data_IF_801518244065
#
_entry.id   IF_801518244065
#
_cell.length_a   1.000
_cell.length_b   1.000
_cell.length_c   1.000
_cell.angle_alpha   90.00
_cell.angle_beta   90.00
_cell.angle_gamma   90.00
#
_symmetry.space_group_name_H-M   'P 1'
#
loop_
_entity.id
_entity.type
_entity.pdbx_description
1 polymer ?
#
# COMPACT_ATOMS: atom_id res chain seq x y z
N UNK A 1 7.53 -7.96 15.15
CA UNK A 1 6.38 -7.53 14.68
C UNK A 1 6.20 -6.33 13.63
N UNK A 2 5.71 -6.32 12.34
CA UNK A 2 5.38 -5.35 11.36
C UNK A 2 4.38 -4.68 12.28
N UNK A 3 4.55 -2.82 12.46
CA UNK A 3 4.13 -2.02 12.50
C UNK A 3 2.67 -2.06 11.88
N UNK A 4 1.32 -2.21 12.03
CA UNK A 4 0.17 -2.02 11.24
C UNK A 4 -0.45 -0.95 11.12
N UNK A 5 0.14 0.58 11.32
CA UNK A 5 0.27 1.74 11.33
C UNK A 5 1.08 2.04 10.46
N UNK A 6 1.12 3.37 10.13
CA UNK A 6 2.34 4.34 9.20
C UNK A 6 3.61 4.45 10.27
N UNK A 7 4.19 4.13 10.52
CA UNK A 7 5.66 4.69 11.29
C UNK A 7 5.71 6.05 11.58
N UNK A 8 5.16 6.19 12.87
CA UNK A 8 6.00 7.71 12.92
C UNK A 8 7.09 7.99 14.19
N UNK A 9 6.94 9.11 14.56
CA UNK A 9 8.33 9.35 15.58
C UNK A 9 8.42 8.10 16.74
N UNK A 10 6.68 7.70 17.21
CA UNK A 10 7.37 6.51 17.88
C UNK A 10 6.69 4.83 17.33
N UNK A 11 7.41 5.12 16.63
CA UNK A 11 7.61 3.60 16.20
C UNK A 11 9.08 3.14 16.79
N UNK A 12 8.52 2.13 17.64
CA UNK A 12 9.84 1.34 18.11
C UNK A 12 11.67 1.31 17.25
N UNK A 13 11.30 1.22 15.66
CA UNK A 13 12.01 1.10 14.78
C UNK A 13 12.47 2.22 14.30
N UNK A 14 11.85 3.31 14.65
CA UNK A 14 12.33 4.68 14.60
C UNK A 14 13.82 4.74 15.21
N UNK A 15 15.08 5.72 14.42
CA UNK A 15 16.05 5.74 14.51
C UNK A 15 16.24 7.26 14.60
N UNK A 16 16.26 8.05 15.79
CA UNK A 16 16.29 9.51 15.44
C UNK A 16 17.76 10.00 14.70
N UNK A 17 17.79 10.87 14.22
CA UNK A 17 19.11 11.01 12.83
C UNK A 17 19.93 11.97 14.21
N UNK A 18 19.45 12.63 15.28
CA UNK A 18 20.45 13.29 16.18
C UNK A 18 21.27 14.62 15.21
N UNK A 19 20.34 15.17 14.94
CA UNK A 19 21.00 16.43 14.40
C UNK A 19 21.36 17.47 15.44
N UNK A 20 21.23 17.34 16.58
CA UNK A 20 21.73 18.32 17.59
C UNK A 20 21.24 20.03 17.23
N UNK A 21 21.88 21.11 17.68
CA UNK A 21 21.35 22.21 17.92
C UNK A 21 22.88 22.98 17.59
N UNK A 22 23.02 23.06 16.30
CA UNK A 22 24.61 23.79 15.67
C UNK A 22 24.91 25.03 16.20
N UNK A 23 23.08 25.84 16.29
CA UNK A 23 22.98 27.15 16.03
C UNK A 23 23.09 27.71 18.12
N UNK A 24 22.94 27.05 19.07
CA UNK A 24 22.91 27.02 20.35
C UNK A 24 21.74 28.03 20.58
N UNK A 25 21.92 29.20 21.28
CA UNK A 25 21.44 30.35 21.99
C UNK A 25 21.19 30.98 20.84
N UNK A 26 22.14 31.28 19.23
CA UNK A 26 21.65 31.99 18.47
C UNK A 26 20.34 32.22 18.22
N UNK A 27 19.54 30.92 17.93
CA UNK A 27 17.73 30.94 17.12
C UNK A 27 17.35 31.75 18.71
N UNK A 28 17.53 32.26 19.88
CA UNK A 28 16.85 33.03 20.68
C UNK A 28 17.67 34.36 21.42
N UNK A 29 18.87 34.31 20.53
CA UNK A 29 18.98 36.15 20.59
C UNK A 29 19.09 36.86 19.09
N UNK A 30 19.53 38.13 19.34
CA UNK A 30 19.70 39.41 17.56
C UNK A 30 21.24 39.34 18.33
N UNK A 31 22.26 38.64 18.33
CA UNK A 31 23.60 38.84 18.75
C UNK A 31 24.02 38.43 17.31
N UNK A 32 25.36 39.20 16.43
CA UNK A 32 25.64 38.52 14.96
C UNK A 32 26.49 37.25 15.27
N UNK A 33 26.44 36.07 14.94
CA UNK A 33 26.91 34.90 14.78
C UNK A 33 28.55 35.49 14.76
N UNK A 34 29.93 34.42 15.05
CA UNK A 34 31.22 34.78 14.76
C UNK A 34 31.09 33.77 13.52
N UNK A 35 32.39 34.06 12.70
CA UNK A 35 32.86 33.15 11.90
C UNK A 35 32.73 31.75 11.99
N UNK A 36 33.21 31.12 13.27
CA UNK A 36 33.32 29.89 13.85
C UNK A 36 32.34 29.47 14.05
N UNK A 37 30.78 30.01 14.66
CA UNK A 37 29.66 30.13 14.75
C UNK A 37 29.09 29.95 13.40
N UNK A 38 29.46 30.84 11.99
CA UNK A 38 28.76 30.48 10.61
C UNK A 38 29.39 29.41 9.67
N UNK A 39 30.16 29.32 10.17
CA UNK A 39 31.34 27.76 9.73
C UNK A 39 30.41 26.42 10.46
N UNK A 40 30.48 26.24 11.78
CA UNK A 40 29.50 24.85 12.38
C UNK A 40 28.80 25.20 11.62
N UNK A 41 27.68 26.20 11.66
CA UNK A 41 26.16 25.59 11.26
C UNK A 41 25.72 25.29 9.89
N UNK A 42 27.13 26.43 8.91
CA UNK A 42 27.14 25.57 7.59
C UNK A 42 27.12 24.59 7.32
N UNK A 43 28.18 23.88 8.03
CA UNK A 43 28.75 22.39 8.18
C UNK A 43 27.82 21.36 8.87
N UNK A 44 26.85 21.58 9.86
CA UNK A 44 26.04 20.95 10.09
C UNK A 44 24.44 21.15 9.27
N UNK A 45 24.44 22.42 8.12
CA UNK A 45 23.31 22.09 7.28
C UNK A 45 23.70 21.37 6.22
N UNK A 46 24.65 21.22 5.48
CA UNK A 46 25.36 20.69 4.58
C UNK A 46 24.93 19.14 5.23
N UNK A 47 25.39 18.54 6.40
CA UNK A 47 25.37 17.38 6.53
C UNK A 47 23.76 16.54 6.53
N UNK A 48 22.45 18.01 6.75
CA UNK A 48 21.40 17.09 7.11
C UNK A 48 21.05 17.60 5.86
N UNK A 49 21.41 18.21 4.67
CA UNK A 49 21.14 18.16 3.02
C UNK A 49 21.28 17.33 2.76
N UNK A 50 22.80 16.46 3.06
CA UNK A 50 23.37 14.66 2.35
C UNK A 50 22.34 14.24 2.90
N UNK A 51 22.04 14.01 4.03
CA UNK A 51 21.04 13.02 4.28
C UNK A 51 19.75 12.91 4.06
N UNK A 52 19.10 14.34 3.81
CA UNK A 52 17.84 14.43 3.36
C UNK A 52 17.71 13.88 1.81
N UNK A 53 19.00 14.07 0.85
CA UNK A 53 19.05 13.37 -0.93
C UNK A 53 19.31 11.70 -0.84
N UNK A 54 19.72 11.40 0.42
CA UNK A 54 20.05 10.17 0.51
C UNK A 54 18.31 9.45 0.87
N UNK A 55 17.60 10.00 1.82
CA UNK A 55 16.75 9.60 2.21
C UNK A 55 15.72 9.71 1.09
N UNK A 56 15.75 10.52 0.32
CA UNK A 56 14.70 11.07 -0.73
C UNK A 56 15.16 9.95 -1.99
N UNK A 57 16.36 10.16 -2.47
CA UNK A 57 16.95 8.60 -2.81
C UNK A 57 16.15 7.30 -2.86
N UNK A 58 16.37 6.73 -1.47
CA UNK A 58 16.02 5.35 -1.28
C UNK A 58 14.49 5.34 -0.94
N UNK A 59 13.57 6.37 -1.18
CA UNK A 59 12.21 6.54 -0.48
C UNK A 59 12.10 6.44 -2.60
N UNK A 60 12.85 6.82 -3.39
CA UNK A 60 12.57 6.66 -4.64
C UNK A 60 12.74 5.42 -4.97
N UNK A 61 13.80 4.94 -5.02
CA UNK A 61 13.69 3.13 -5.11
C UNK A 61 13.00 2.22 -4.85
N UNK A 62 12.27 2.44 -3.51
CA UNK A 62 11.73 1.43 -2.82
C UNK A 62 10.57 1.65 -3.47
N UNK A 63 10.18 3.17 -3.38
CA UNK A 63 8.50 2.87 -4.30
C UNK A 63 8.67 2.87 -5.34
N UNK A 64 9.59 2.82 -6.64
CA UNK A 64 9.44 2.26 -7.64
C UNK A 64 9.13 0.50 -7.69
N UNK A 65 10.31 0.32 -6.48
CA UNK A 65 10.03 -1.45 -6.64
C UNK A 65 8.74 -1.75 -5.81
N UNK A 66 7.76 -0.93 -5.04
CA UNK A 66 6.72 -1.26 -4.41
C UNK A 66 6.02 -1.55 -5.91
N UNK A 67 6.37 -0.14 -6.89
CA UNK A 67 4.94 -0.11 -7.75
C UNK A 67 4.94 -1.04 -8.61
N UNK A 68 6.53 -1.93 -8.95
CA UNK A 68 6.88 -2.88 -10.06
C UNK A 68 5.86 -4.73 -9.25
N UNK A 69 6.40 -4.57 -8.27
CA UNK A 69 5.86 -5.90 -7.21
C UNK A 69 4.20 -5.89 -7.18
N UNK A 70 3.69 -4.90 -7.13
CA UNK A 70 2.16 -4.62 -6.87
C UNK A 70 1.92 -4.82 -8.34
N UNK A 71 2.54 -4.17 -9.29
CA UNK A 71 1.72 -4.38 -11.28
C UNK A 71 2.18 -6.12 -11.20
N UNK A 72 3.38 -6.75 -10.64
CA UNK A 72 3.01 -7.69 -11.04
C UNK A 72 2.50 -9.26 -10.01
N UNK A 73 2.01 -8.42 -8.95
CA UNK A 73 0.93 -9.24 -7.87
C UNK A 73 -0.36 -8.77 -9.07
N UNK A 74 -0.42 -7.53 -9.08
CA UNK A 74 -2.28 -7.77 -10.23
C UNK A 74 -2.14 -8.88 -11.26
N UNK A 75 -0.89 -8.67 -12.39
CA UNK A 75 -0.99 -9.61 -13.33
C UNK A 75 -0.89 -10.90 -13.01
N UNK A 76 -0.29 -11.44 -12.09
CA UNK A 76 -0.39 -12.71 -11.95
C UNK A 76 -1.61 -13.35 -10.77
N UNK A 77 -1.64 -12.57 -9.98
CA UNK A 77 -2.96 -12.98 -9.37
C UNK A 77 -4.32 -13.24 -9.85
N UNK A 78 -4.96 -12.69 -10.78
CA UNK A 78 -5.76 -13.05 -11.85
C UNK A 78 -5.27 -14.23 -12.44
N UNK A 79 -4.29 -14.85 -12.80
CA UNK A 79 -3.63 -16.43 -13.44
C UNK A 79 -4.02 -17.33 -11.90
N UNK A 80 -4.04 -17.18 -11.21
CA UNK A 80 -4.12 -17.64 -9.95
C UNK A 80 -5.72 -17.53 -9.41
N UNK A 81 -6.20 -16.84 -9.43
CA UNK A 81 -7.88 -16.65 -9.11
C UNK A 81 -8.72 -17.31 -10.36
N UNK A 82 -7.83 -17.79 -11.73
CA UNK A 82 -8.35 -18.48 -12.28
C UNK A 82 -8.54 -20.10 -12.01
N UNK A 83 -7.85 -20.40 -11.25
CA UNK A 83 -7.75 -21.96 -10.95
C UNK A 83 -8.58 -22.03 -9.71
N UNK A 84 -9.20 -21.06 -9.07
CA UNK A 84 -10.09 -21.46 -8.07
C UNK A 84 -11.36 -22.37 -8.13
N UNK A 85 -10.92 -23.96 -7.63
CA UNK A 85 -12.36 -24.73 -7.84
C UNK A 85 -13.42 -24.58 -7.98
N UNK A 86 -13.96 -25.24 -9.13
CA UNK A 86 -15.66 -25.15 -9.36
C UNK A 86 -16.10 -25.43 -8.11
N UNK A 87 -16.50 -25.87 -7.17
CA UNK A 87 -16.51 -25.97 -5.75
C UNK A 87 -16.89 -25.10 -5.25
N UNK A 88 -15.69 -24.00 -5.06
CA UNK A 88 -15.25 -22.63 -4.25
C UNK A 88 -15.88 -21.47 -5.06
N UNK A 89 -16.20 -21.76 -6.25
CA UNK A 89 -16.39 -20.73 -7.19
C UNK A 89 -17.98 -21.17 -6.82
N UNK A 90 -19.06 -21.74 -6.85
CA UNK A 90 -20.70 -22.72 -6.78
C UNK A 90 -20.60 -22.07 -5.05
N UNK A 91 -19.77 -22.25 -4.32
CA UNK A 91 -20.46 -21.37 -3.02
C UNK A 91 -20.41 -19.91 -3.24
N UNK A 92 -19.49 -19.74 -3.85
CA UNK A 92 -19.24 -17.96 -3.94
C UNK A 92 -20.60 -17.68 -4.48
N UNK A 93 -21.46 -17.84 -5.31
CA UNK A 93 -22.39 -17.57 -6.58
C UNK A 93 -23.50 -17.72 -5.44
N UNK A 94 -23.41 -18.86 -4.74
CA UNK A 94 -24.77 -19.13 -3.82
C UNK A 94 -25.30 -18.00 -2.78
N UNK A 95 -23.84 -17.18 -2.02
CA UNK A 95 -23.59 -15.98 -1.11
C UNK A 95 -23.67 -14.92 -2.13
N UNK A 96 -23.57 -14.74 -3.06
CA UNK A 96 -23.62 -13.52 -4.24
C UNK A 96 -25.22 -13.42 -4.35
N UNK A 97 -25.95 -14.21 -4.93
CA UNK A 97 -27.37 -14.39 -5.24
C UNK A 97 -28.63 -14.23 -3.99
N UNK A 98 -28.17 -15.01 -2.37
CA UNK A 98 -28.73 -15.33 -1.82
C UNK A 98 -28.70 -13.81 -1.02
N UNK A 99 -27.50 -12.82 -0.80
CA UNK A 99 -27.43 -11.44 -0.66
C UNK A 99 -28.43 -10.69 -1.39
N UNK A 100 -28.91 -10.64 -2.59
CA UNK A 100 -29.48 -10.06 -3.39
C UNK A 100 -31.30 -10.36 -2.60
N UNK A 101 -32.04 -9.77 -1.66
CA UNK A 101 -33.61 -10.12 -0.85
C UNK A 101 -34.57 -10.42 -2.15
N UNK A 102 -34.17 -10.12 -3.64
CA UNK A 102 -35.21 -9.77 -4.51
C UNK A 102 -34.82 -10.41 -6.01
N UNK A 103 -35.50 -11.54 -6.17
CA UNK A 103 -35.12 -12.45 -7.23
C UNK A 103 -35.30 -11.76 -8.59
N UNK A 104 -34.82 -10.99 -8.87
CA UNK A 104 -34.47 -10.63 -10.49
C UNK A 104 -33.38 -11.20 -11.18
N UNK A 105 -33.97 -12.20 -11.68
CA UNK A 105 -33.01 -13.52 -12.73
C UNK A 105 -32.25 -12.32 -13.51
N UNK A 106 -32.73 -11.01 -14.54
CA UNK A 106 -31.96 -10.41 -15.26
C UNK A 106 -30.82 -9.45 -15.09
N UNK A 107 -31.00 -8.68 -13.40
CA UNK A 107 -30.26 -8.23 -12.78
C UNK A 107 -29.47 -8.51 -11.68
N UNK A 108 -30.08 -9.66 -10.80
CA UNK A 108 -29.42 -9.63 -9.41
C UNK A 108 -29.69 -11.81 -8.82
N UNK A 109 -29.61 -12.22 -10.28
CA UNK A 109 -29.81 -14.00 -10.17
C UNK A 109 -28.71 -14.57 -10.73
N UNK A 110 -28.52 -16.06 -10.60
CA UNK A 110 -27.43 -16.49 -11.22
C UNK A 110 -27.11 -16.60 -12.65
N UNK A 111 -28.07 -15.75 -13.24
CA UNK A 111 -27.61 -15.30 -15.17
C UNK A 111 -26.79 -14.61 -14.98
N UNK A 112 -26.95 -13.42 -14.01
CA UNK A 112 -25.71 -12.22 -14.43
C UNK A 112 -24.37 -13.45 -13.69
N UNK A 113 -24.15 -14.33 -13.14
CA UNK A 113 -22.34 -14.58 -12.80
C UNK A 113 -22.35 -15.95 -14.13
N UNK A 114 -23.58 -16.51 -15.10
CA UNK A 114 -23.01 -16.65 -16.26
C UNK A 114 -22.82 -15.81 -17.24
N UNK A 115 -22.74 -14.56 -17.43
CA UNK A 115 -22.51 -13.62 -17.83
C UNK A 115 -20.85 -13.14 -18.15
N UNK A 116 -20.05 -13.77 -17.23
CA UNK A 116 -18.90 -13.16 -16.59
C UNK A 116 -17.63 -13.93 -18.05
N UNK A 117 -17.96 -15.39 -17.87
CA UNK A 117 -17.39 -16.05 -18.75
C UNK A 117 -17.19 -17.43 -18.44
N UNK A 118 -16.87 -18.56 -19.96
CA UNK A 118 -17.33 -19.15 -20.25
C UNK A 118 -17.41 -20.13 -19.29
N UNK A 119 -16.15 -20.08 -18.06
CA UNK A 119 -15.77 -21.12 -17.14
C UNK A 119 -17.26 -20.62 -15.50
N UNK A 120 -17.25 -19.66 -15.80
CA UNK A 120 -18.29 -19.41 -14.76
C UNK A 120 -20.24 -19.59 -15.42
N UNK A 121 -19.99 -19.50 -16.20
CA UNK A 121 -21.31 -19.51 -17.06
C UNK A 121 -21.22 -21.53 -16.30
N UNK A 122 -20.24 -22.14 -17.02
CA UNK A 122 -20.66 -23.65 -16.86
C UNK A 122 -20.69 -24.21 -15.21
N UNK A 123 -19.97 -23.44 -14.74
CA UNK A 123 -20.45 -24.07 -13.02
C UNK A 123 -21.52 -23.35 -12.55
N UNK A 124 -21.53 -22.27 -12.92
CA UNK A 124 -23.36 -21.59 -12.29
C UNK A 124 -24.73 -22.45 -13.34
N UNK A 125 -24.33 -23.10 -14.28
CA UNK A 125 -25.31 -24.00 -15.16
C UNK A 125 -24.92 -25.21 -14.31
N UNK A 126 -24.18 -25.72 -13.58
CA UNK A 126 -23.65 -26.84 -13.42
C UNK A 126 -24.61 -27.52 -11.45
N UNK A 127 -24.37 -25.86 -11.19
CA UNK A 127 -24.78 -25.59 -9.58
C UNK A 127 -26.32 -25.63 -9.44
N UNK A 128 -26.90 -26.61 -8.82
CA UNK A 128 -28.31 -26.47 -9.12
C UNK A 128 -28.92 -25.75 -7.88
N UNK A 129 -28.45 -25.43 -6.66
CA UNK A 129 -28.82 -24.64 -6.15
C UNK A 129 -29.02 -23.17 -6.18
N UNK A 130 -28.48 -22.82 -7.61
CA UNK A 130 -28.92 -21.61 -7.55
C UNK A 130 -29.55 -21.21 -8.80
N UNK A 131 -31.12 -21.91 -9.10
CA UNK A 131 -32.04 -22.51 -9.13
C UNK A 131 -33.03 -22.48 -8.91
#
# INVERSE_FOLDING_TARGET
MPCESACSAHCGLYRPLNLGDPSGGLLLSNNTPSDSQIATISTALDRARRELTRVQDALAILTAQHTELKDFLQKHGSVVSRRLPNEMLSEIFLHCVDAAATFDPVHNGAWVLARVCRRWRSVALTTSELW
#
